data_IF_569759453156
#
_entry.id   IF_569759453156
#
_cell.length_a   1.000
_cell.length_b   1.000
_cell.length_c   1.000
_cell.angle_alpha   90.00
_cell.angle_beta   90.00
_cell.angle_gamma   90.00
#
_symmetry.space_group_name_H-M   'P 1'
#
loop_
_entity.id
_entity.type
_entity.pdbx_description
1 polymer ?
#
# COMPACT_ATOMS: atom_id res chain seq x y z
N UNK A 1 28.53 40.22 8.27
CA UNK A 1 27.18 39.81 7.86
C UNK A 1 27.32 39.04 6.75
N UNK A 2 27.38 37.88 7.27
CA UNK A 2 27.30 36.76 5.96
C UNK A 2 25.83 36.46 5.77
N UNK A 3 25.43 36.33 4.55
CA UNK A 3 23.91 36.57 4.08
C UNK A 3 23.55 34.78 3.74
N UNK A 4 22.41 33.94 4.30
CA UNK A 4 21.56 33.68 3.26
C UNK A 4 22.01 32.53 2.79
N UNK A 5 21.81 31.05 3.30
CA UNK A 5 21.83 29.98 2.56
C UNK A 5 20.48 29.62 2.43
N UNK A 6 19.66 29.15 0.88
CA UNK A 6 18.44 29.13 0.97
C UNK A 6 18.53 27.55 1.33
N UNK A 7 17.48 27.37 2.59
CA UNK A 7 17.58 25.76 3.25
C UNK A 7 16.56 25.05 2.74
N UNK A 8 15.88 25.15 1.17
CA UNK A 8 14.55 24.76 0.94
C UNK A 8 14.53 24.38 -0.91
N UNK A 9 15.42 23.78 -0.90
CA UNK A 9 15.40 23.04 -2.43
C UNK A 9 15.31 21.25 -1.97
N UNK A 10 15.44 20.45 -1.37
CA UNK A 10 14.50 19.25 -0.96
C UNK A 10 13.27 19.37 -0.81
N UNK A 11 12.37 19.45 -1.90
CA UNK A 11 11.18 18.81 -2.43
C UNK A 11 11.49 17.02 -1.65
N UNK A 12 11.76 16.68 -1.19
CA UNK A 12 12.05 15.07 -0.49
C UNK A 12 11.39 14.10 -1.41
N UNK A 13 12.20 13.28 -2.11
CA UNK A 13 11.32 12.69 -3.23
C UNK A 13 10.20 11.97 -2.42
N UNK A 14 10.03 11.74 -1.20
CA UNK A 14 8.65 11.15 -0.83
C UNK A 14 7.98 12.02 -0.92
N UNK A 15 7.80 13.32 -1.07
CA UNK A 15 6.46 14.95 -1.30
C UNK A 15 6.16 13.75 -3.10
N UNK A 16 7.12 13.95 -4.10
CA UNK A 16 6.35 13.89 -5.57
C UNK A 16 5.72 12.68 -5.41
N UNK A 17 5.93 11.41 -4.60
CA UNK A 17 4.90 10.44 -5.37
C UNK A 17 3.85 10.45 -4.21
N UNK A 18 3.79 10.62 -3.17
CA UNK A 18 2.23 10.85 -2.05
C UNK A 18 1.87 12.01 -2.91
N UNK A 19 1.69 12.81 -3.76
CA UNK A 19 0.71 13.69 -4.62
C UNK A 19 0.76 13.16 -5.76
N UNK A 20 1.18 11.71 -6.22
CA UNK A 20 0.39 10.89 -7.41
C UNK A 20 -0.35 10.05 -7.25
N UNK A 21 -0.63 9.43 -5.53
CA UNK A 21 -1.51 8.55 -5.11
C UNK A 21 -2.62 8.92 -5.21
N UNK A 22 -3.66 8.16 -6.08
CA UNK A 22 -4.95 8.45 -6.39
C UNK A 22 -5.88 7.93 -5.36
N UNK A 23 -5.42 7.12 -4.33
CA UNK A 23 -6.03 6.83 -2.80
C UNK A 23 -6.53 8.10 -2.08
N UNK A 24 -5.87 9.24 -1.86
CA UNK A 24 -6.42 10.89 -1.36
C UNK A 24 -7.65 10.93 -1.84
N UNK A 25 -7.74 10.84 -3.31
CA UNK A 25 -9.20 10.74 -3.91
C UNK A 25 -10.58 10.06 -3.12
N UNK A 26 -10.03 9.46 -2.54
CA UNK A 26 -11.19 8.42 -1.77
C UNK A 26 -11.41 8.98 -0.34
N UNK A 27 -12.47 8.24 0.27
CA UNK A 27 -12.78 8.05 1.57
C UNK A 27 -11.54 7.04 2.31
N UNK A 28 -11.21 7.86 3.69
CA UNK A 28 -10.03 7.04 4.02
C UNK A 28 -10.43 5.48 5.07
N UNK A 29 -11.85 5.59 5.17
CA UNK A 29 -12.58 4.28 5.93
C UNK A 29 -12.30 2.76 4.59
N UNK A 30 -12.47 3.30 3.37
CA UNK A 30 -12.40 2.36 2.07
C UNK A 30 -11.37 1.58 1.63
N UNK A 31 -10.27 2.21 2.93
CA UNK A 31 -8.57 1.50 3.20
C UNK A 31 -8.44 0.19 4.16
N UNK A 32 -10.18 0.63 5.04
CA UNK A 32 -10.36 -0.38 6.58
C UNK A 32 -11.40 -1.02 6.41
N UNK A 33 -12.16 -1.05 5.19
CA UNK A 33 -13.00 -1.61 5.29
C UNK A 33 -13.55 -3.31 4.51
N UNK A 34 -13.45 -4.10 4.92
CA UNK A 34 -13.32 -5.74 4.55
C UNK A 34 -13.84 -5.77 3.09
N UNK A 35 -15.46 -5.23 3.37
CA UNK A 35 -16.29 -5.19 2.47
C UNK A 35 -16.09 -4.19 1.04
N UNK A 36 -14.91 -3.45 1.37
CA UNK A 36 -14.97 -2.83 -0.24
C UNK A 36 -13.25 -2.98 -0.43
N UNK A 37 -12.92 -4.17 -0.44
CA UNK A 37 -11.56 -4.72 -0.52
C UNK A 37 -11.34 -4.67 -2.37
N UNK A 38 -12.40 -5.06 -2.80
CA UNK A 38 -12.34 -5.32 -4.55
C UNK A 38 -12.59 -3.74 -5.24
N UNK A 39 -12.79 -2.96 -4.51
CA UNK A 39 -12.79 -1.22 -5.08
C UNK A 39 -11.75 -1.09 -5.11
N UNK A 40 -10.88 -1.40 -3.52
CA UNK A 40 -9.99 -0.47 -3.27
C UNK A 40 -8.72 -0.70 -4.23
N UNK A 41 -8.59 -2.47 -4.33
CA UNK A 41 -7.82 -2.77 -5.24
C UNK A 41 -7.78 -1.92 -6.87
N UNK A 42 -9.50 -2.43 -7.22
CA UNK A 42 -9.52 -1.43 -8.42
C UNK A 42 -8.64 0.13 -8.54
N UNK A 43 -8.74 0.92 -7.48
CA UNK A 43 -8.24 1.89 -7.58
C UNK A 43 -6.70 1.76 -7.11
N UNK A 44 -6.24 0.82 -6.44
CA UNK A 44 -4.98 0.77 -6.43
C UNK A 44 -4.49 0.49 -7.47
N UNK A 45 -5.25 -0.99 -8.88
CA UNK A 45 -4.29 -1.16 -10.00
C UNK A 45 -4.48 0.34 -10.99
N UNK A 46 -5.34 1.32 -10.79
CA UNK A 46 -4.86 2.31 -11.75
C UNK A 46 -3.72 3.69 -11.05
N UNK A 47 -3.37 3.46 -9.70
CA UNK A 47 -2.46 4.17 -9.21
C UNK A 47 -1.07 4.19 -9.73
N UNK A 48 -0.88 5.47 -10.02
CA UNK A 48 0.71 5.68 -11.22
C UNK A 48 1.78 5.51 -9.66
N UNK A 49 1.70 5.28 -8.87
CA UNK A 49 2.38 5.18 -7.43
C UNK A 49 2.57 4.33 -7.02
N UNK A 50 1.47 2.94 -7.50
CA UNK A 50 1.63 1.94 -6.68
C UNK A 50 3.06 1.23 -6.20
N UNK A 51 4.04 1.54 -6.91
CA UNK A 51 5.21 0.68 -7.48
C UNK A 51 6.57 1.45 -5.33
N UNK A 52 6.03 2.93 -5.26
CA UNK A 52 6.43 3.66 -4.33
C UNK A 52 5.55 3.39 -3.19
N UNK A 53 4.02 3.19 -3.49
CA UNK A 53 3.18 2.68 -2.37
C UNK A 53 3.92 1.60 -1.19
N UNK A 54 4.34 0.61 -2.31
CA UNK A 54 4.71 -0.85 -2.12
C UNK A 54 6.19 -0.61 -0.70
N UNK A 55 6.68 -0.35 -1.81
CA UNK A 55 8.04 -0.12 -1.37
C UNK A 55 7.97 0.76 -0.03
N UNK A 56 7.59 2.01 0.37
CA UNK A 56 7.33 2.87 1.58
C UNK A 56 6.62 1.56 2.36
N UNK A 57 5.53 1.09 2.03
CA UNK A 57 4.64 0.03 3.32
C UNK A 57 5.75 -0.95 3.50
N UNK A 58 6.76 -1.42 2.70
CA UNK A 58 7.65 -2.51 3.46
C UNK A 58 8.83 -1.68 4.58
N UNK A 59 9.03 -0.34 4.28
CA UNK A 59 10.19 0.48 5.07
C UNK A 59 8.92 0.54 6.17
N UNK A 60 7.97 0.61 6.39
CA UNK A 60 7.29 1.34 7.44
C UNK A 60 6.85 -0.55 8.33
N UNK A 61 6.78 -1.78 7.48
CA UNK A 61 6.33 -2.47 8.12
C UNK A 61 7.38 -3.08 8.71
N UNK A 62 9.48 -2.35 8.51
CA UNK A 62 10.58 -3.08 8.73
C UNK A 62 11.17 -1.70 9.99
N UNK A 63 10.27 -1.11 10.11
CA UNK A 63 10.66 0.16 10.91
C UNK A 63 9.52 0.52 12.42
N UNK A 64 8.61 0.04 12.00
CA UNK A 64 7.45 0.53 13.07
C UNK A 64 7.52 -1.34 14.27
N UNK A 65 7.56 -0.73 15.10
CA UNK A 65 7.38 -1.70 16.35
C UNK A 65 5.54 -2.39 16.33
N UNK A 66 4.93 -1.61 15.47
CA UNK A 66 3.27 -1.84 15.25
C UNK A 66 3.34 -2.31 13.47
N UNK A 67 2.45 -3.97 13.84
CA UNK A 67 1.72 -4.25 12.45
C UNK A 67 1.18 -3.51 11.78
N UNK A 68 1.73 -3.25 10.66
CA UNK A 68 0.58 -2.64 9.29
C UNK A 68 -0.88 -3.13 9.35
N UNK A 69 -2.27 -2.86 9.33
CA UNK A 69 -3.35 -3.03 8.92
C UNK A 69 -3.83 -2.32 7.99
N UNK A 70 -5.31 -2.93 6.98
CA UNK A 70 -5.74 -2.48 5.97
C UNK A 70 -5.04 -2.61 4.93
N UNK A 71 -5.53 -2.55 3.63
CA UNK A 71 -5.47 -2.23 2.40
C UNK A 71 -3.57 -1.80 2.26
N UNK A 72 -2.54 -1.96 1.44
CA UNK A 72 -1.95 -0.99 1.08
C UNK A 72 -1.33 -1.64 -0.52
N UNK A 73 -1.50 -1.25 -1.46
CA UNK A 73 -1.10 -1.77 -3.00
C UNK A 73 -1.76 -2.24 -3.51
N UNK A 74 -3.05 -2.52 -3.05
CA UNK A 74 -3.92 -3.59 -2.80
C UNK A 74 -3.87 -5.04 -2.30
N UNK A 75 -2.76 -4.64 -1.66
CA UNK A 75 -2.67 -6.00 -0.62
C UNK A 75 -3.43 -5.72 0.47
N UNK A 76 -4.63 -6.49 0.97
CA UNK A 76 -5.24 -6.49 1.72
C UNK A 76 -4.19 -7.07 3.22
N UNK A 77 -4.13 -6.54 4.28
CA UNK A 77 -3.37 -7.08 5.64
C UNK A 77 -4.74 -7.27 6.76
N UNK A 78 -5.34 -8.20 6.97
CA UNK A 78 -5.95 -7.48 8.39
C UNK A 78 -5.67 -7.47 9.64
N UNK A 79 -6.11 -6.90 10.45
CA UNK A 79 -4.99 -6.57 11.99
C UNK A 79 -5.08 -7.82 12.47
N UNK A 80 -5.96 -8.81 12.15
CA UNK A 80 -5.86 -10.30 12.99
C UNK A 80 -4.33 -11.08 12.27
N UNK A 81 -3.89 -11.10 10.97
CA UNK A 81 -3.00 -11.71 10.42
C UNK A 81 -1.26 -11.80 11.39
N UNK A 82 -1.57 -12.73 11.63
CA UNK A 82 -0.16 -13.44 12.53
C UNK A 82 0.83 -14.60 11.39
N UNK A 83 2.20 -14.52 12.10
CA UNK A 83 3.12 -15.64 11.61
C UNK A 83 3.03 -15.58 9.87
N UNK A 84 2.86 -16.48 9.63
CA UNK A 84 3.48 -17.08 7.94
C UNK A 84 2.15 -15.78 7.06
N UNK A 85 1.01 -15.87 7.42
CA UNK A 85 0.11 -15.21 6.65
C UNK A 85 0.56 -13.93 6.26
N UNK A 86 1.30 -13.53 7.78
CA UNK A 86 1.70 -11.88 7.26
C UNK A 86 2.81 -11.52 6.13
N UNK A 87 3.95 -12.36 6.76
CA UNK A 87 4.79 -12.72 6.03
C UNK A 87 4.62 -12.62 4.71
N UNK A 88 3.51 -13.45 3.74
CA UNK A 88 2.98 -13.50 2.78
C UNK A 88 2.13 -12.95 2.28
N UNK A 89 1.79 -12.19 3.02
CA UNK A 89 1.12 -10.58 2.34
C UNK A 89 2.62 -9.38 2.68
N UNK A 90 3.43 -9.87 3.10
CA UNK A 90 5.01 -8.62 2.82
C UNK A 90 5.23 -9.33 1.53
N UNK A 91 5.51 -10.33 1.27
CA UNK A 91 5.94 -10.98 0.15
C UNK A 91 5.05 -10.63 -1.20
N UNK A 92 3.60 -10.73 -0.99
CA UNK A 92 3.05 -10.04 -1.98
C UNK A 92 3.44 -8.32 -2.10
N UNK A 93 3.60 -7.88 -1.08
CA UNK A 93 4.14 -5.95 -1.44
C UNK A 93 5.27 -5.77 -2.28
N UNK A 94 6.16 -7.02 -1.95
CA UNK A 94 7.68 -7.12 -2.39
C UNK A 94 7.56 -7.46 -4.05
N UNK A 95 6.19 -8.39 -4.41
CA UNK A 95 6.28 -8.01 -5.55
C UNK A 95 5.76 -6.95 -6.34
N UNK A 96 4.58 -6.41 -5.37
CA UNK A 96 4.35 -5.16 -6.13
C UNK A 96 5.23 -3.89 -6.16
N UNK A 97 6.12 -3.85 -5.28
CA UNK A 97 7.36 -2.85 -5.33
C UNK A 97 8.00 -3.19 -6.68
N UNK A 98 8.49 -4.12 -6.99
CA UNK A 98 9.41 -4.97 -8.11
C UNK A 98 9.12 -5.15 -9.17
N UNK A 99 7.34 -4.87 -9.26
CA UNK A 99 6.93 -5.33 -10.80
C UNK A 99 5.84 -3.65 -11.39
N UNK A 100 5.40 -3.39 -10.07
CA UNK A 100 4.42 -2.75 -10.36
C UNK A 100 2.77 -3.21 -10.31
N UNK A 101 2.94 -4.28 -10.67
CA UNK A 101 1.50 -5.04 -10.67
C UNK A 101 0.90 -5.82 -9.59
N UNK A 102 -0.36 -5.81 -9.15
CA UNK A 102 -0.75 -6.52 -8.40
C UNK A 102 -0.96 -7.93 -9.06
N UNK A 103 -0.75 -9.05 -8.01
CA UNK A 103 -0.64 -9.85 -7.95
C UNK A 103 -2.46 -10.65 -8.16
N UNK A 104 -3.17 -11.48 -9.15
CA UNK A 104 -4.45 -11.64 -9.24
C UNK A 104 -4.91 -12.36 -8.27
N UNK A 105 -6.12 -12.10 -7.30
CA UNK A 105 -6.25 -12.71 -6.13
C UNK A 105 -6.88 -13.56 -6.76
N UNK A 106 -6.67 -15.22 -6.52
CA UNK A 106 -7.06 -16.11 -6.84
C UNK A 106 -8.93 -16.05 -6.08
N UNK A 107 -9.72 -16.00 -6.94
CA UNK A 107 -11.32 -15.89 -6.34
C UNK A 107 -11.12 -16.81 -5.52
N UNK A 108 -11.59 -16.99 -4.52
CA UNK A 108 -11.77 -18.57 -3.38
C UNK A 108 -13.25 -18.64 -3.98
N UNK A 109 -13.90 -19.20 -4.92
CA UNK A 109 -14.57 -20.03 -5.31
C UNK A 109 -15.38 -20.10 -3.84
N UNK A 110 -16.44 -19.45 -3.74
CA UNK A 110 -17.30 -19.92 -2.33
C UNK A 110 -17.99 -21.65 -3.65
N UNK A 111 -17.46 -22.73 -2.77
CA UNK A 111 -18.02 -23.87 -2.70
C UNK A 111 -19.83 -23.75 -2.54
N UNK A 112 -20.71 -23.21 -3.35
CA UNK A 112 -22.09 -23.23 -3.68
C UNK A 112 -21.99 -24.71 -3.14
N UNK A 113 -22.67 -25.41 -2.23
CA UNK A 113 -23.36 -26.66 -1.92
C UNK A 113 -24.90 -26.50 -2.34
N UNK A 114 -24.62 -26.63 -4.06
CA UNK A 114 -26.16 -27.61 -3.86
C UNK A 114 -27.06 -28.58 -3.65
#
# INVERSE_FOLDING_TARGET
MTECLPLTAAGSAEESWTERMLCRLYDPELWHAPELLEEGRAICGQCPAIKDCAANTLRLAANSSERLSGMWAGVDIPEATKGSAYRNRLKRLKHVAATGTQLPTRNRRSRVAV
#
